data_IF_838385675475
#
_entry.id   IF_838385675475
#
_cell.length_a   1.000
_cell.length_b   1.000
_cell.length_c   1.000
_cell.angle_alpha   90.00
_cell.angle_beta   90.00
_cell.angle_gamma   90.00
#
_symmetry.space_group_name_H-M   'P 1'
#
loop_
_entity.id
_entity.type
_entity.pdbx_description
1 polymer ?
#
# COMPACT_ATOMS: atom_id res chain seq x y z
N UNK A 1 -5.99 9.13 54.34
CA UNK A 1 -7.05 8.99 53.76
C UNK A 1 -7.70 10.26 54.45
N UNK A 2 -7.57 11.48 54.94
CA UNK A 2 -8.48 12.33 55.22
C UNK A 2 -7.95 13.56 54.02
N UNK A 3 -6.85 13.28 52.89
CA UNK A 3 -6.78 14.62 52.45
C UNK A 3 -7.62 14.34 50.63
N UNK A 4 -8.46 13.26 50.85
CA UNK A 4 -9.11 12.69 49.73
C UNK A 4 -10.68 13.54 50.04
N UNK A 5 -11.19 13.53 51.37
CA UNK A 5 -12.56 14.02 51.89
C UNK A 5 -12.87 15.37 51.96
N UNK A 6 -11.60 16.40 52.08
CA UNK A 6 -11.35 17.57 52.25
C UNK A 6 -11.55 18.10 50.06
N UNK A 7 -11.08 17.46 49.08
CA UNK A 7 -10.79 17.32 47.63
C UNK A 7 -12.59 17.31 47.16
N UNK A 8 -13.37 16.68 48.43
CA UNK A 8 -14.68 16.51 47.58
C UNK A 8 -15.80 17.42 47.99
N UNK A 9 -15.34 18.53 48.91
CA UNK A 9 -15.96 19.34 49.71
C UNK A 9 -16.35 20.87 49.21
N UNK A 10 -15.25 20.65 48.15
CA UNK A 10 -15.24 22.37 47.38
C UNK A 10 -15.82 22.17 46.01
N UNK A 11 -17.18 22.43 45.77
CA UNK A 11 -17.74 21.84 43.82
C UNK A 11 -16.80 23.08 43.19
N UNK A 12 -16.08 23.97 43.28
CA UNK A 12 -15.21 24.84 42.60
C UNK A 12 -14.01 23.67 42.37
N UNK A 13 -13.11 22.99 43.34
CA UNK A 13 -12.06 22.24 43.38
C UNK A 13 -12.82 20.68 42.38
N UNK A 14 -13.87 20.28 42.83
CA UNK A 14 -14.49 19.10 42.33
C UNK A 14 -14.38 19.08 40.31
N UNK A 15 -14.76 20.67 39.99
CA UNK A 15 -14.90 20.78 38.87
C UNK A 15 -13.58 20.99 38.05
N UNK A 16 -13.21 21.52 38.62
CA UNK A 16 -10.76 21.80 38.36
C UNK A 16 -10.12 20.46 38.32
N UNK A 17 -10.24 19.60 38.98
CA UNK A 17 -9.86 18.06 39.09
C UNK A 17 -10.75 17.28 38.25
N UNK A 18 -12.25 17.45 37.51
CA UNK A 18 -12.45 17.06 36.69
C UNK A 18 -12.27 17.52 35.10
N UNK A 19 -12.39 18.57 35.07
CA UNK A 19 -11.39 19.50 34.22
C UNK A 19 -9.87 18.89 33.83
N UNK A 20 -8.84 18.71 35.03
CA UNK A 20 -7.36 18.25 34.73
C UNK A 20 -7.77 16.48 34.06
N UNK A 21 -7.95 15.66 35.00
CA UNK A 21 -8.53 14.29 34.70
C UNK A 21 -9.05 14.68 33.04
N UNK A 22 -10.33 15.19 32.38
CA UNK A 22 -10.20 15.18 30.94
C UNK A 22 -9.30 16.11 30.44
N UNK A 23 -8.61 16.73 30.94
CA UNK A 23 -7.28 17.04 29.79
C UNK A 23 -6.40 15.61 29.62
N UNK A 24 -5.81 15.00 30.82
CA UNK A 24 -5.08 14.17 30.77
C UNK A 24 -5.69 13.03 29.63
N UNK A 25 -6.20 12.60 29.35
CA UNK A 25 -7.43 12.10 28.78
C UNK A 25 -6.83 12.06 27.38
N UNK A 26 -7.21 13.47 26.62
CA UNK A 26 -6.79 13.74 25.68
C UNK A 26 -5.12 13.63 25.13
N UNK A 27 -4.56 12.86 26.12
CA UNK A 27 -2.70 13.12 25.53
C UNK A 27 -2.33 11.88 24.73
N UNK A 28 -3.37 10.82 24.92
CA UNK A 28 -3.32 9.20 24.40
C UNK A 28 -3.40 8.70 22.85
N UNK A 29 -3.75 10.31 21.94
CA UNK A 29 -4.32 9.69 20.55
C UNK A 29 -3.24 10.34 19.97
N UNK A 30 -1.91 9.92 19.93
CA UNK A 30 -1.11 10.47 18.73
C UNK A 30 0.33 9.42 18.97
N UNK A 31 0.00 8.21 19.17
CA UNK A 31 1.60 7.47 18.51
C UNK A 31 0.60 6.30 17.63
N UNK A 32 0.48 6.92 16.55
CA UNK A 32 0.63 6.14 15.43
C UNK A 32 2.32 5.68 15.41
N UNK A 33 2.65 4.71 15.98
CA UNK A 33 3.99 3.95 15.71
C UNK A 33 4.27 3.79 14.01
N UNK A 34 5.52 4.76 13.79
CA UNK A 34 5.40 4.42 12.12
C UNK A 34 6.21 3.08 12.57
N UNK A 35 5.89 2.05 13.13
CA UNK A 35 6.54 0.93 12.70
C UNK A 35 5.76 -0.14 11.71
N UNK A 36 6.72 -0.24 10.97
CA UNK A 36 6.14 -1.07 10.02
C UNK A 36 5.48 -0.52 8.82
N UNK A 37 5.93 0.82 8.55
CA UNK A 37 5.35 1.36 7.58
C UNK A 37 5.79 1.30 5.73
N UNK A 38 5.43 0.54 5.06
CA UNK A 38 6.17 0.09 3.98
C UNK A 38 5.61 1.30 3.14
N UNK A 39 6.18 1.75 2.02
CA UNK A 39 6.01 2.74 1.07
C UNK A 39 6.32 1.38 -0.18
N UNK A 40 4.72 1.84 -1.29
CA UNK A 40 4.97 0.50 -2.46
C UNK A 40 4.42 1.18 -3.74
N UNK A 41 5.44 1.09 -4.29
CA UNK A 41 5.09 1.86 -5.48
C UNK A 41 4.24 1.01 -6.76
N UNK A 42 3.86 1.82 -7.33
CA UNK A 42 3.06 1.33 -8.87
C UNK A 42 4.05 1.14 -10.01
N UNK A 43 4.03 0.00 -10.53
CA UNK A 43 4.87 -0.25 -11.65
C UNK A 43 4.03 -0.46 -12.85
N UNK A 44 4.75 -0.29 -14.26
CA UNK A 44 3.70 -0.25 -15.35
C UNK A 44 3.59 -2.03 -15.25
N UNK A 45 2.01 -2.78 -15.73
CA UNK A 45 1.92 -3.90 -15.93
C UNK A 45 2.49 -4.42 -16.80
N UNK A 46 2.90 -5.82 -16.62
CA UNK A 46 3.84 -6.21 -18.06
C UNK A 46 2.60 -7.04 -18.95
N UNK A 47 2.70 -7.21 -20.26
CA UNK A 47 2.13 -7.90 -20.65
C UNK A 47 1.34 -7.28 -22.05
N UNK A 48 0.80 -7.47 -23.07
CA UNK A 48 0.14 -6.93 -24.32
C UNK A 48 -0.97 -5.81 -24.07
N UNK A 49 -0.82 -5.22 -23.63
CA UNK A 49 -2.00 -4.19 -23.63
C UNK A 49 -1.31 -2.44 -24.28
N UNK A 50 -2.17 -1.70 -24.79
CA UNK A 50 -1.83 -0.49 -24.99
C UNK A 50 -1.16 0.52 -24.18
N UNK A 51 -0.57 1.37 -24.48
CA UNK A 51 0.33 2.49 -23.46
C UNK A 51 -0.29 3.14 -22.76
N UNK A 52 -1.83 3.64 -23.46
CA UNK A 52 -2.74 4.33 -22.80
C UNK A 52 -3.02 3.58 -21.67
N UNK A 53 -3.82 2.50 -22.20
CA UNK A 53 -4.34 0.86 -20.69
C UNK A 53 -3.55 1.19 -20.15
N UNK A 54 -2.49 0.86 -20.32
CA UNK A 54 -1.31 0.49 -19.29
C UNK A 54 -0.78 1.87 -18.09
N UNK A 55 -0.84 3.06 -18.66
CA UNK A 55 -0.88 4.42 -17.87
C UNK A 55 -2.04 4.61 -16.82
N UNK A 56 -3.33 4.07 -17.81
CA UNK A 56 -4.55 4.28 -17.09
C UNK A 56 -4.60 3.28 -15.95
N UNK A 57 -4.13 2.12 -15.94
CA UNK A 57 -3.90 1.25 -14.82
C UNK A 57 -3.40 1.61 -13.52
N UNK A 58 -1.90 1.97 -14.19
CA UNK A 58 -0.70 2.44 -12.93
C UNK A 58 -1.49 3.69 -12.34
N UNK A 59 -1.92 4.62 -12.83
CA UNK A 59 -2.89 5.46 -12.08
C UNK A 59 -4.16 5.31 -11.36
N UNK A 60 -4.57 4.07 -11.66
CA UNK A 60 -5.56 3.31 -10.67
C UNK A 60 -5.02 2.73 -9.50
N UNK A 61 -3.65 1.78 -9.97
CA UNK A 61 -3.05 1.19 -8.73
C UNK A 61 -2.09 2.34 -7.67
N UNK A 62 -1.94 3.48 -8.29
CA UNK A 62 -1.31 4.19 -7.38
C UNK A 62 -2.63 4.94 -6.29
N UNK A 63 -3.73 5.06 -7.01
CA UNK A 63 -5.09 5.94 -6.29
C UNK A 63 -4.97 4.45 -4.93
N UNK A 64 -4.93 3.05 -5.77
CA UNK A 64 -5.64 2.04 -4.64
C UNK A 64 -4.48 1.98 -3.34
N UNK A 65 -3.46 2.20 -4.10
CA UNK A 65 -2.23 2.30 -2.73
C UNK A 65 -2.70 3.47 -1.56
N UNK A 66 -2.72 4.89 -2.62
CA UNK A 66 -2.84 6.00 -1.73
C UNK A 66 -3.80 5.59 -0.61
N UNK A 67 -5.02 5.06 -0.88
CA UNK A 67 -6.37 4.85 -0.46
C UNK A 67 -6.16 3.99 0.47
N UNK A 68 -5.31 2.84 0.47
CA UNK A 68 -5.38 1.86 1.86
C UNK A 68 -4.20 2.35 2.62
N UNK A 69 -3.38 4.19 2.45
CA UNK A 69 -2.37 4.27 2.87
C UNK A 69 -1.12 3.24 2.66
N UNK A 70 -0.79 3.17 1.68
CA UNK A 70 0.51 2.29 0.95
C UNK A 70 1.14 3.65 0.40
N UNK A 71 0.91 5.00 0.20
CA UNK A 71 1.03 5.51 -1.16
C UNK A 71 2.83 6.17 -1.01
N UNK A 72 3.59 6.07 -1.95
CA UNK A 72 4.49 6.10 -1.68
C UNK A 72 5.20 7.43 -1.60
N UNK A 73 6.60 8.06 -1.12
CA UNK A 73 6.87 9.31 -0.22
C UNK A 73 8.00 9.53 -1.49
N UNK A 74 8.27 8.50 -2.39
CA UNK A 74 9.15 8.74 -3.66
C UNK A 74 10.45 8.68 -3.70
N UNK A 75 11.32 8.10 -2.02
CA UNK A 75 12.97 7.90 -2.42
C UNK A 75 13.20 6.38 -2.99
N UNK A 76 12.62 5.35 -2.08
CA UNK A 76 13.22 3.91 -2.68
C UNK A 76 12.01 3.36 -3.09
N UNK A 77 12.15 2.72 -4.40
CA UNK A 77 11.75 1.57 -5.33
C UNK A 77 11.93 -0.16 -4.98
N UNK A 78 11.53 0.01 -3.68
CA UNK A 78 12.13 -1.39 -3.47
C UNK A 78 10.55 -2.31 -3.63
N UNK A 79 9.79 -1.97 -2.81
CA UNK A 79 8.01 -2.81 -2.80
C UNK A 79 7.60 -2.08 -4.04
N UNK A 80 7.22 -3.20 -4.95
CA UNK A 80 6.06 -2.67 -6.15
C UNK A 80 4.89 -3.25 -5.75
N UNK A 81 3.77 -2.90 -6.59
CA UNK A 81 2.81 -3.47 -6.70
C UNK A 81 2.54 -3.21 -8.54
N UNK A 82 2.36 -4.67 -9.16
CA UNK A 82 2.14 -4.57 -10.95
C UNK A 82 1.24 -5.22 -11.01
N UNK A 83 0.74 -5.21 -12.17
CA UNK A 83 -0.42 -6.37 -12.25
C UNK A 83 0.13 -7.17 -13.97
N UNK A 84 -1.25 -8.24 -13.47
CA UNK A 84 -0.90 -9.24 -15.02
C UNK A 84 -2.65 -8.79 -15.46
N UNK A 85 -2.93 -8.51 -17.29
CA UNK A 85 -4.06 -8.41 -17.44
C UNK A 85 -4.56 -9.46 -18.59
N UNK A 86 -5.23 -10.39 -18.08
CA UNK A 86 -5.70 -11.43 -18.95
C UNK A 86 -7.35 -10.66 -20.05
N UNK A 87 -7.28 -10.90 -20.71
CA UNK A 87 -8.73 -10.71 -21.51
C UNK A 87 -9.69 -12.50 -22.42
N UNK A 88 -10.43 -12.26 -21.01
CA UNK A 88 -10.99 -13.88 -20.98
C UNK A 88 -12.09 -13.73 -22.08
N UNK A 89 -12.97 -12.57 -22.66
CA UNK A 89 -13.57 -12.77 -23.80
C UNK A 89 -14.21 -11.58 -24.52
N UNK A 90 -14.22 -11.38 -25.60
CA UNK A 90 -14.15 -10.21 -26.66
C UNK A 90 -15.57 -10.36 -27.32
N UNK A 91 -16.42 -9.02 -27.40
CA UNK A 91 -17.59 -9.43 -27.66
C UNK A 91 -18.35 -7.89 -28.26
N UNK A 92 -18.95 -7.83 -29.54
CA UNK A 92 -18.87 -7.14 -30.50
C UNK A 92 -20.63 -6.81 -30.14
N UNK A 93 -21.13 -5.62 -28.82
CA UNK A 93 -22.55 -5.43 -28.41
C UNK A 93 -23.09 -4.44 -30.02
N UNK A 94 -24.31 -4.89 -30.19
CA UNK A 94 -24.99 -3.98 -31.49
C UNK A 94 -25.75 -2.60 -30.78
N UNK A 95 -25.10 -1.38 -31.53
CA UNK A 95 -24.53 -0.36 -31.04
C UNK A 95 -24.48 0.73 -32.31
N UNK A 96 -25.36 1.92 -32.35
CA UNK A 96 -24.90 3.00 -33.25
C UNK A 96 -24.32 3.76 -32.79
N UNK A 97 -22.70 4.09 -32.54
CA UNK A 97 -21.65 3.14 -33.21
C UNK A 97 -21.90 2.01 -32.86
N UNK A 98 -21.48 0.59 -33.20
CA UNK A 98 -21.20 -0.61 -32.96
C UNK A 98 -20.15 -0.22 -31.48
N UNK A 99 -20.12 -1.36 -30.28
CA UNK A 99 -19.01 -0.81 -29.14
C UNK A 99 -18.05 -2.39 -29.05
N UNK A 100 -17.27 -2.41 -28.50
CA UNK A 100 -16.12 -3.95 -28.17
C UNK A 100 -16.82 -3.64 -26.60
N UNK A 101 -17.05 -4.83 -26.48
CA UNK A 101 -17.53 -5.50 -24.75
C UNK A 101 -16.39 -6.40 -24.22
N UNK A 102 -15.83 -6.30 -23.43
CA UNK A 102 -14.24 -6.79 -22.79
C UNK A 102 -14.77 -7.85 -21.81
N UNK A 103 -14.39 -8.96 -21.09
CA UNK A 103 -13.95 -9.60 -19.98
C UNK A 103 -12.96 -9.74 -19.98
N UNK A 104 -12.55 -9.13 -18.77
CA UNK A 104 -11.09 -9.57 -18.43
C UNK A 104 -10.90 -10.02 -16.79
N UNK A 105 -9.65 -10.89 -16.92
CA UNK A 105 -8.71 -10.90 -14.93
C UNK A 105 -7.73 -9.91 -14.91
N UNK A 106 -7.61 -9.45 -13.60
CA UNK A 106 -6.69 -8.39 -13.38
C UNK A 106 -5.76 -8.69 -12.06
N UNK A 107 -4.60 -9.31 -12.47
CA UNK A 107 -4.26 -10.06 -11.77
C UNK A 107 -2.84 -8.91 -10.72
N UNK A 108 -3.38 -8.35 -9.85
CA UNK A 108 -2.29 -7.90 -8.87
C UNK A 108 -1.01 -8.45 -7.72
N UNK A 109 -0.11 -7.93 -8.28
CA UNK A 109 1.35 -8.48 -7.22
C UNK A 109 1.73 -7.56 -7.05
N UNK A 110 1.98 -7.83 -5.24
CA UNK A 110 2.83 -7.22 -4.65
C UNK A 110 4.32 -7.87 -4.11
N UNK A 111 5.83 -7.68 -4.29
CA UNK A 111 6.73 -8.18 -4.67
C UNK A 111 7.87 -7.38 -4.00
N UNK A 112 9.00 -7.53 -3.67
CA UNK A 112 10.42 -6.95 -3.67
C UNK A 112 11.33 -6.82 -5.15
N UNK A 113 11.90 -6.05 -5.50
CA UNK A 113 12.35 -6.12 -7.01
C UNK A 113 13.92 -6.56 -6.74
N UNK A 114 14.30 -6.58 -5.24
CA UNK A 114 15.95 -6.58 -5.07
C UNK A 114 16.04 -7.72 -4.42
N UNK A 115 15.19 -8.63 -4.18
CA UNK A 115 14.79 -9.94 -3.92
C UNK A 115 14.23 -10.52 -4.40
N UNK A 116 13.65 -10.21 -5.73
CA UNK A 116 12.74 -10.89 -6.15
C UNK A 116 11.83 -11.69 -5.63
N UNK A 117 11.03 -10.97 -4.52
CA UNK A 117 10.24 -12.17 -3.91
C UNK A 117 8.72 -11.72 -4.08
N UNK A 118 8.36 -12.41 -4.13
CA UNK A 118 6.80 -12.23 -3.98
C UNK A 118 5.88 -12.46 -2.89
N UNK A 119 5.28 -11.44 -2.38
CA UNK A 119 4.44 -11.18 -1.18
C UNK A 119 3.06 -11.75 -0.95
N UNK A 120 2.33 -11.05 -2.01
CA UNK A 120 1.12 -11.26 -2.40
C UNK A 120 0.64 -11.36 -3.59
N UNK A 121 -0.78 -11.43 -3.81
CA UNK A 121 -1.62 -11.69 -4.90
C UNK A 121 -3.07 -11.88 -4.71
N UNK A 122 -3.43 -10.87 -6.25
CA UNK A 122 -5.12 -11.12 -6.03
C UNK A 122 -5.69 -11.07 -6.83
N UNK A 123 -6.43 -11.37 -7.49
CA UNK A 123 -7.37 -11.67 -9.20
C UNK A 123 -8.89 -10.76 -8.79
N UNK A 124 -8.94 -9.85 -10.11
CA UNK A 124 -10.09 -9.16 -10.08
C UNK A 124 -10.76 -9.20 -11.25
N UNK A 125 -11.59 -9.76 -11.47
CA UNK A 125 -12.66 -9.72 -12.43
C UNK A 125 -13.24 -8.81 -13.03
N UNK A 126 -13.05 -7.88 -14.60
CA UNK A 126 -13.54 -6.92 -14.49
C UNK A 126 -14.56 -6.94 -16.20
N UNK A 127 -14.99 -5.85 -16.43
CA UNK A 127 -16.01 -5.87 -17.94
C UNK A 127 -15.73 -4.43 -18.08
N UNK A 128 -14.96 -4.14 -19.14
CA UNK A 128 -15.26 -2.45 -19.95
C UNK A 128 -15.98 -2.93 -21.03
N UNK A 129 -16.37 -1.66 -21.74
CA UNK A 129 -17.28 -1.13 -22.92
C UNK A 129 -16.74 -0.19 -23.78
N UNK A 130 -15.85 -0.50 -25.01
CA UNK A 130 -15.71 1.03 -25.50
C UNK A 130 -16.11 1.19 -27.03
N UNK A 131 -15.66 1.74 -27.69
CA UNK A 131 -15.89 2.23 -28.96
C UNK A 131 -14.87 1.57 -29.88
N UNK A 132 -13.69 0.96 -29.25
CA UNK A 132 -12.65 -0.13 -29.47
C UNK A 132 -12.16 -1.00 -28.41
N UNK A 133 -11.62 -1.77 -28.68
CA UNK A 133 -10.59 -2.84 -27.36
C UNK A 133 -10.03 -1.71 -26.27
N UNK A 134 -9.09 -0.39 -26.92
CA UNK A 134 -8.15 0.23 -26.07
C UNK A 134 -9.47 1.20 -24.56
N UNK A 135 -10.43 1.72 -25.32
CA UNK A 135 -11.15 2.37 -24.62
C UNK A 135 -12.65 1.28 -23.85
N UNK A 136 -12.57 -0.26 -24.20
CA UNK A 136 -13.17 -1.07 -23.42
C UNK A 136 -11.78 -1.43 -22.05
N UNK A 137 -10.57 -1.59 -22.36
CA UNK A 137 -9.56 -2.04 -21.28
C UNK A 137 -9.78 -0.56 -20.72
N UNK A 138 -9.82 0.40 -20.66
CA UNK A 138 -9.81 1.82 -19.79
C UNK A 138 -11.37 1.95 -19.07
N UNK A 139 -11.88 1.32 -19.23
CA UNK A 139 -13.22 1.44 -19.03
C UNK A 139 -13.48 0.41 -17.73
N UNK A 140 -13.26 -0.79 -18.12
CA UNK A 140 -13.00 -1.79 -17.31
C UNK A 140 -11.69 -1.22 -16.02
N UNK A 141 -10.66 -0.82 -16.08
CA UNK A 141 -10.25 -0.06 -15.11
C UNK A 141 -11.02 0.64 -14.55
N UNK A 142 -11.67 1.68 -14.71
CA UNK A 142 -11.65 2.99 -14.70
C UNK A 142 -12.96 2.48 -13.16
N UNK A 143 -13.51 0.91 -13.16
CA UNK A 143 -14.11 0.46 -11.90
C UNK A 143 -13.55 0.19 -10.62
N UNK A 144 -12.19 -0.36 -10.91
CA UNK A 144 -11.32 -0.22 -9.73
C UNK A 144 -11.75 0.23 -8.58
N UNK A 145 -11.63 -0.16 -7.68
CA UNK A 145 -11.65 0.76 -6.03
C UNK A 145 -10.53 0.72 -5.31
N UNK A 146 -10.41 1.76 -4.21
CA UNK A 146 -9.27 1.83 -3.85
C UNK A 146 -9.98 0.78 -2.21
N UNK A 147 -11.32 0.70 -1.96
CA UNK A 147 -12.04 0.10 -0.60
C UNK A 147 -12.27 -1.35 -1.44
N UNK A 148 -11.70 -1.70 -2.49
CA UNK A 148 -12.01 -3.32 -2.97
C UNK A 148 -11.53 -4.48 -1.76
N UNK A 149 -12.37 -5.10 -0.88
CA UNK A 149 -11.94 -6.09 -0.17
C UNK A 149 -10.81 -7.14 -0.45
N UNK A 150 -10.70 -7.52 -1.48
CA UNK A 150 -9.97 -8.37 -2.12
C UNK A 150 -8.21 -7.94 -2.22
N UNK A 151 -8.53 -6.34 -2.50
CA UNK A 151 -7.00 -5.74 -3.12
C UNK A 151 -6.90 -5.27 -1.15
N UNK A 152 -7.28 -4.70 -0.37
CA UNK A 152 -7.38 -4.44 0.76
C UNK A 152 -6.26 -5.71 1.45
N UNK A 153 -7.01 -6.55 1.44
CA UNK A 153 -6.37 -7.76 2.21
C UNK A 153 -5.54 -8.37 1.60
N UNK A 154 -4.98 -8.54 0.58
CA UNK A 154 -3.71 -9.00 -0.30
C UNK A 154 -2.79 -7.73 0.01
N UNK A 155 -2.78 -6.03 0.13
CA UNK A 155 -1.81 -5.08 0.61
C UNK A 155 -1.89 -5.71 2.34
N UNK A 156 -2.61 -5.87 3.51
CA UNK A 156 -2.04 -6.28 4.69
C UNK A 156 -1.43 -7.39 4.70
N UNK A 157 -1.88 -8.51 3.88
CA UNK A 157 -0.99 -9.65 3.48
C UNK A 157 0.36 -9.61 3.41
N UNK A 158 0.38 -8.79 2.19
CA UNK A 158 1.92 -8.36 1.81
C UNK A 158 2.63 -7.72 3.32
N UNK A 159 1.87 -6.64 3.37
CA UNK A 159 2.29 -6.44 4.75
C UNK A 159 2.69 -7.01 6.01
N UNK A 160 2.14 -7.56 6.33
CA UNK A 160 2.43 -9.11 7.32
C UNK A 160 3.70 -9.83 7.35
N UNK A 161 3.79 -10.08 5.58
CA UNK A 161 4.89 -11.30 5.10
C UNK A 161 6.02 -10.54 4.86
N UNK A 162 5.96 -8.92 4.55
CA UNK A 162 7.09 -7.82 4.70
C UNK A 162 7.99 -7.65 5.94
N UNK A 163 6.80 -7.31 6.71
CA UNK A 163 7.60 -7.22 8.30
C UNK A 163 8.02 -8.71 9.04
N UNK A 164 7.25 -9.79 8.92
CA UNK A 164 8.07 -10.93 9.10
C UNK A 164 9.30 -11.15 8.63
N UNK A 165 9.47 -10.66 7.16
CA UNK A 165 10.48 -10.97 6.88
C UNK A 165 11.69 -10.47 7.52
N UNK A 166 11.90 -8.83 7.18
CA UNK A 166 12.62 -8.03 8.20
C UNK A 166 12.65 -8.55 9.37
N UNK A 167 12.08 -8.30 9.81
CA UNK A 167 12.24 -8.83 11.40
C UNK A 167 12.90 -10.36 11.73
N UNK A 168 13.53 -11.17 10.54
CA UNK A 168 13.78 -12.47 10.69
C UNK A 168 15.32 -12.74 10.32
N UNK A 169 15.23 -11.13 9.13
CA UNK A 169 17.23 -11.01 8.18
C UNK A 169 17.53 -9.82 8.50
N UNK A 170 16.86 -8.64 9.59
CA UNK A 170 17.54 -7.22 10.08
C UNK A 170 19.32 -7.36 9.90
N UNK A 171 19.58 -8.46 10.75
CA UNK A 171 21.19 -8.98 10.68
C UNK A 171 21.85 -9.30 9.59
N UNK A 172 21.18 -10.03 8.82
CA UNK A 172 21.54 -10.39 7.46
C UNK A 172 21.86 -8.63 6.55
N UNK A 173 20.80 -8.07 6.26
CA UNK A 173 20.51 -6.56 5.47
C UNK A 173 21.28 -5.63 6.41
N UNK A 174 21.74 -5.77 7.34
CA UNK A 174 22.82 -4.71 7.72
C UNK A 174 24.38 -5.34 7.67
N UNK A 175 24.62 -6.31 7.41
CA UNK A 175 25.60 -7.24 7.06
C UNK A 175 25.53 -6.96 5.41
N UNK A 176 24.60 -6.87 4.93
CA UNK A 176 24.95 -6.80 3.35
C UNK A 176 25.07 -5.34 2.73
N UNK A 177 24.78 -4.37 3.66
CA UNK A 177 24.55 -3.41 3.55
C UNK A 177 25.81 -2.31 3.73
N UNK A 178 26.58 -3.20 5.09
CA UNK A 178 27.84 -2.73 5.23
C UNK A 178 28.98 -3.10 4.38
N UNK A 179 28.98 -4.21 4.11
CA UNK A 179 29.49 -4.93 3.04
C UNK A 179 29.66 -3.83 1.37
N UNK A 180 28.28 -3.99 0.95
CA UNK A 180 28.62 -2.67 -0.12
C UNK A 180 29.19 -1.55 0.25
N UNK A 181 28.86 -0.86 1.87
CA UNK A 181 29.78 0.39 2.14
C UNK A 181 31.16 0.13 2.04
N UNK A 182 31.63 -0.86 2.40
CA UNK A 182 33.22 -1.27 2.65
C UNK A 182 33.64 -1.06 0.89
N UNK A 183 33.34 -1.65 0.00
CA UNK A 183 33.62 -1.37 -1.19
C UNK A 183 33.15 -0.13 -1.80
N UNK A 184 32.67 0.64 -1.17
CA UNK A 184 32.57 2.27 -1.58
C UNK A 184 31.00 2.43 -1.88
N UNK A 185 30.26 1.37 -2.25
CA UNK A 185 29.02 1.37 -2.74
C UNK A 185 28.07 2.24 -2.02
N UNK A 186 28.34 3.40 -1.43
CA UNK A 186 27.55 4.02 -0.57
C UNK A 186 25.96 4.36 -0.58
N UNK A 187 25.75 5.02 -2.18
CA UNK A 187 24.79 5.04 -2.62
C UNK A 187 23.54 4.02 -2.61
N UNK A 188 24.18 2.91 -3.00
CA UNK A 188 23.35 1.44 -2.99
C UNK A 188 22.78 0.75 -1.46
N UNK A 189 23.99 1.11 -0.65
CA UNK A 189 23.88 0.76 1.07
C UNK A 189 23.13 1.42 1.26
N UNK A 190 22.77 3.00 1.25
CA UNK A 190 22.11 3.64 1.69
C UNK A 190 20.57 3.21 1.18
N UNK A 191 20.32 3.04 0.10
CA UNK A 191 19.24 2.75 -1.11
C UNK A 191 18.26 1.16 0.04
N UNK A 192 19.50 0.58 0.07
CA UNK A 192 19.19 -0.69 0.74
C UNK A 192 18.99 -0.58 2.20
N UNK A 193 19.31 0.25 3.14
CA UNK A 193 18.86 0.38 4.25
C UNK A 193 17.56 1.18 4.54
N UNK A 194 17.48 2.28 4.01
CA UNK A 194 16.40 2.97 3.74
C UNK A 194 14.60 2.29 3.15
N UNK A 195 14.93 1.32 2.52
CA UNK A 195 13.89 0.30 2.04
C UNK A 195 13.33 -0.54 3.34
N UNK A 196 14.75 -1.10 4.52
CA UNK A 196 13.76 -1.68 5.30
C UNK A 196 12.77 -1.06 6.61
N UNK A 197 12.00 -1.89 6.89
CA UNK A 197 10.79 -1.37 7.19
C UNK A 197 11.35 -0.63 8.96
N UNK A 198 10.73 -0.06 9.68
CA UNK A 198 11.48 -0.19 11.20
C UNK A 198 10.72 -0.77 11.74
N UNK A 199 11.13 -2.23 11.68
CA UNK A 199 11.10 -3.13 12.53
C UNK A 199 12.27 -3.57 12.90
N UNK A 200 13.80 -3.75 12.11
CA UNK A 200 14.70 -3.82 12.86
C UNK A 200 15.64 -2.55 13.56
N UNK A 201 15.06 -1.28 14.53
CA UNK A 201 15.48 -0.85 15.30
C UNK A 201 15.93 -1.40 16.59
N UNK A 202 17.08 -1.95 16.33
CA UNK A 202 18.25 -2.32 17.28
C UNK A 202 19.51 -1.32 17.31
#
# INVERSE_FOLDING_TARGET
MKLLSYLVRNNKMRRLVILFVLMMSMATFAQTSDEGRISIQAMMPDGVISVEASKNLVTRMQRMLVGNGYGDNGYVERFVLTAKVDVTSKDIVPSTPARVSEKMEVTFFVGDIVENKLYASCTVSLQGIGTNENKALISAFSKLNPNQKDFSEMLDTAKGKIVDFYTNHCAEEISKARTMASVGNYDEAISRMMAVPNVCAD
#
